data_IF_062563644307
#
_entry.id   IF_062563644307
#
_cell.length_a   1.000
_cell.length_b   1.000
_cell.length_c   1.000
_cell.angle_alpha   90.00
_cell.angle_beta   90.00
_cell.angle_gamma   90.00
#
_symmetry.space_group_name_H-M   'P 1'
#
loop_
_entity.id
_entity.type
_entity.pdbx_description
1 polymer ?
#
# COMPACT_ATOMS: atom_id res chain seq x y z
N UNK A 1 -5.36 0.97 4.92
CA UNK A 1 -4.05 1.22 5.44
C UNK A 1 -4.25 2.42 6.38
N UNK A 2 -3.66 1.93 8.10
CA UNK A 2 -4.33 2.69 8.74
C UNK A 2 -2.36 3.47 9.59
N UNK A 3 -1.72 2.44 9.27
CA UNK A 3 -0.65 3.33 9.91
C UNK A 3 0.54 2.16 8.76
N UNK A 4 1.66 2.64 8.73
CA UNK A 4 2.71 1.85 7.98
C UNK A 4 3.90 1.92 9.33
N UNK A 5 4.57 1.30 8.96
CA UNK A 5 6.09 0.62 9.54
C UNK A 5 7.42 0.95 8.89
N UNK A 6 8.08 1.25 9.45
CA UNK A 6 9.35 0.65 8.68
C UNK A 6 10.05 -0.14 8.78
N UNK A 7 10.41 -0.67 7.17
CA UNK A 7 10.61 -2.41 6.85
C UNK A 7 12.38 -2.33 7.08
N UNK A 8 13.05 -3.04 6.53
CA UNK A 8 14.10 -3.77 6.93
C UNK A 8 15.18 -2.71 5.70
N UNK A 9 14.42 -2.53 4.44
CA UNK A 9 15.05 -2.29 3.24
C UNK A 9 14.37 -0.45 3.05
N UNK A 10 14.70 0.47 3.97
CA UNK A 10 13.19 1.29 3.77
C UNK A 10 12.14 1.32 2.80
N UNK A 11 11.87 0.06 2.75
CA UNK A 11 10.41 0.35 2.32
C UNK A 11 9.37 0.05 3.71
N UNK A 12 8.12 0.76 3.44
CA UNK A 12 6.99 0.83 4.25
C UNK A 12 5.95 -0.48 4.49
N UNK A 13 5.97 -1.41 5.17
CA UNK A 13 4.87 -2.64 5.86
C UNK A 13 3.95 -2.17 6.36
N UNK A 14 2.68 -2.74 6.02
CA UNK A 14 2.07 -3.07 7.14
C UNK A 14 0.97 -3.54 7.41
N UNK A 15 0.18 -3.74 7.98
CA UNK A 15 -0.77 -5.39 8.34
C UNK A 15 -1.97 -4.83 7.74
N UNK A 16 -3.21 -5.72 7.24
CA UNK A 16 -4.06 -5.22 7.12
C UNK A 16 -5.51 -6.24 7.30
N UNK A 17 -6.54 -6.27 7.51
CA UNK A 17 -7.31 -7.57 7.68
C UNK A 17 -8.03 -7.45 6.01
N UNK A 18 -7.45 -8.48 5.36
CA UNK A 18 -8.15 -8.54 3.92
C UNK A 18 -8.84 -9.84 3.29
N UNK A 19 -9.96 -9.67 2.88
CA UNK A 19 -10.59 -10.84 2.96
C UNK A 19 -10.48 -11.78 4.03
N UNK A 20 -11.05 -11.72 4.87
CA UNK A 20 -11.58 -12.55 6.44
C UNK A 20 -9.93 -13.31 6.67
N UNK A 21 -8.35 -12.72 6.35
CA UNK A 21 -7.27 -12.88 7.04
C UNK A 21 -6.52 -11.73 7.09
N UNK A 22 -5.72 -12.12 7.94
CA UNK A 22 -4.42 -10.69 7.92
C UNK A 22 -2.96 -10.61 6.87
N UNK A 23 -3.29 -9.67 6.15
CA UNK A 23 -2.13 -9.68 5.29
C UNK A 23 -1.04 -8.85 5.37
N UNK A 24 0.23 -9.24 4.55
CA UNK A 24 0.82 -8.30 4.92
C UNK A 24 1.14 -7.37 3.45
N UNK A 25 1.09 -6.05 3.60
CA UNK A 25 1.22 -5.21 2.64
C UNK A 25 2.71 -4.08 2.65
N UNK A 26 2.99 -4.19 1.89
CA UNK A 26 4.29 -3.66 1.01
C UNK A 26 4.05 -2.30 0.13
N UNK A 27 4.65 -1.57 0.60
CA UNK A 27 4.19 -0.38 -0.15
C UNK A 27 5.84 0.14 -1.30
N UNK A 28 5.52 0.05 -2.62
CA UNK A 28 6.54 0.46 -3.50
C UNK A 28 7.29 1.12 -3.47
N UNK A 29 8.61 1.28 -3.87
CA UNK A 29 9.56 2.15 -3.68
C UNK A 29 9.49 3.57 -4.46
N UNK A 30 9.46 4.67 -3.69
CA UNK A 30 8.99 5.68 -3.96
C UNK A 30 7.36 6.70 -3.54
N UNK A 31 6.65 5.24 -3.44
CA UNK A 31 5.42 5.56 -2.66
C UNK A 31 5.50 6.23 -1.49
N UNK A 32 4.12 7.23 -1.51
CA UNK A 32 4.21 8.12 0.14
C UNK A 32 3.38 6.95 1.27
N UNK A 33 4.46 7.13 2.23
CA UNK A 33 3.52 6.04 3.16
C UNK A 33 3.09 6.85 4.36
N UNK A 34 1.70 7.07 3.89
CA UNK A 34 0.74 7.91 4.33
C UNK A 34 -0.67 6.89 4.49
N UNK A 35 -1.33 6.89 5.92
CA UNK A 35 -2.67 6.39 5.96
C UNK A 35 -3.59 7.09 4.57
N UNK A 36 -4.40 5.83 4.32
CA UNK A 36 -5.20 5.54 3.49
C UNK A 36 -5.68 4.58 2.32
N UNK A 37 -5.79 4.80 1.61
CA UNK A 37 -6.27 4.50 -0.02
C UNK A 37 -4.81 3.48 -0.76
N UNK A 38 -5.01 2.90 -1.19
CA UNK A 38 -3.80 2.29 -1.97
C UNK A 38 -4.65 0.97 -3.00
N UNK A 39 -3.88 0.99 -4.21
CA UNK A 39 -4.01 0.47 -5.20
C UNK A 39 -2.84 -0.98 -5.20
N UNK A 40 -3.86 -2.06 -5.28
CA UNK A 40 -3.45 -3.54 -5.25
C UNK A 40 -2.55 -3.25 -6.84
N UNK A 41 -1.08 -3.46 -6.41
CA UNK A 41 0.04 -3.29 -7.89
C UNK A 41 -0.12 -4.97 -8.49
N UNK A 42 0.56 -6.04 -7.15
CA UNK A 42 0.37 -7.17 -7.29
C UNK A 42 0.17 -8.09 -5.88
N UNK A 43 0.09 -9.68 -6.03
CA UNK A 43 -0.22 -10.17 -4.75
C UNK A 43 0.95 -11.12 -5.33
N UNK A 44 1.53 -11.71 -4.26
CA UNK A 44 2.78 -12.60 -4.05
C UNK A 44 2.54 -13.57 -2.69
N UNK A 45 2.03 -14.62 -2.83
CA UNK A 45 1.46 -15.22 -1.54
C UNK A 45 0.93 -14.85 -0.66
N UNK A 46 0.54 -14.33 0.28
CA UNK A 46 -0.37 -13.82 1.79
C UNK A 46 0.31 -12.25 1.97
N UNK A 47 1.31 -11.39 0.80
CA UNK A 47 1.81 -10.33 0.91
C UNK A 47 1.03 -9.40 -0.30
N UNK A 48 0.40 -8.39 -0.26
CA UNK A 48 0.34 -7.68 -1.63
C UNK A 48 1.31 -5.99 -1.44
N UNK A 49 1.53 -6.42 -2.30
CA UNK A 49 2.50 -4.87 -2.92
C UNK A 49 0.95 -3.57 -3.88
N UNK A 50 1.50 -2.86 -3.19
CA UNK A 50 0.37 -1.27 -3.03
C UNK A 50 1.15 0.28 -3.69
N UNK A 51 0.26 0.55 -4.49
CA UNK A 51 0.89 2.12 -5.08
C UNK A 51 0.14 2.89 -4.01
N UNK A 52 0.42 4.21 -4.38
CA UNK A 52 -0.64 5.42 -3.77
C UNK A 52 -1.74 5.26 -5.03
N UNK A 53 -3.53 5.56 -4.59
CA UNK A 53 -3.81 5.60 -5.26
C UNK A 53 -3.76 7.02 -6.66
N UNK A 54 -3.40 6.85 -7.38
CA UNK A 54 -3.75 8.12 -8.24
C UNK A 54 -4.22 9.40 -7.79
N UNK A 55 -4.10 10.28 -7.54
CA UNK A 55 -5.29 11.43 -7.39
C UNK A 55 -5.32 11.59 -8.30
N UNK A 56 -6.93 10.86 -8.95
CA UNK A 56 -7.39 11.49 -10.67
C UNK A 56 -7.76 12.75 -10.63
N UNK A 57 -6.79 13.85 -10.58
CA UNK A 57 -7.10 15.17 -10.85
C UNK A 57 -7.26 14.97 -12.22
N UNK A 58 -8.95 14.82 -12.75
CA UNK A 58 -9.37 15.52 -13.90
C UNK A 58 -9.09 16.76 -13.69
N UNK A 59 -7.70 17.20 -14.83
CA UNK A 59 -7.63 19.06 -15.18
C UNK A 59 -8.65 18.69 -16.28
N UNK A 60 -9.79 19.53 -15.80
CA UNK A 60 -10.82 20.07 -16.68
C UNK A 60 -10.36 21.17 -16.98
N UNK A 61 -9.73 21.89 -17.36
CA UNK A 61 -10.24 23.27 -17.82
C UNK A 61 -9.03 23.39 -19.19
#
# INVERSE_FOLDING_TARGET
VDEWKPGVDARHTARVMYRGAMWDVELEHGAQARPGLFMIREIQGSRLFVANAASNTTTNQ
#
